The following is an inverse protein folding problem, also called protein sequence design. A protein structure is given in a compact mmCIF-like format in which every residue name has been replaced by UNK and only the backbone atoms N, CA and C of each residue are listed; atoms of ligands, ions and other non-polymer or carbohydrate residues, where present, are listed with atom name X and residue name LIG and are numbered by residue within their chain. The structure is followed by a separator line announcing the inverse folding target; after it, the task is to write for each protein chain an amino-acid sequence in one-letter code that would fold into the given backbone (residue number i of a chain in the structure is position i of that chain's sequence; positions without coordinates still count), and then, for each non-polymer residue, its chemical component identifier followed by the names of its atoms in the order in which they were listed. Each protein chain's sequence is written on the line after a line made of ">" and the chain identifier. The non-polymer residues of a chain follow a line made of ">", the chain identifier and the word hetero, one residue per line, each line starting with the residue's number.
data_IF_909895021679
#
_entry.id   IF_909895021679
#
_cell.length_a   1.000
_cell.length_b   1.000
_cell.length_c   1.000
_cell.angle_alpha   90.00
_cell.angle_beta   90.00
_cell.angle_gamma   90.00
#
_symmetry.space_group_name_H-M   'P 1'
#
loop_
_entity.id
_entity.type
_entity.pdbx_description
1 polymer ?
#
# COMPACT_ATOMS: atom_id res chain seq x y z
N UNK A 1 12.04 -19.65 -38.76
CA UNK A 1 13.40 -20.71 -37.60
C UNK A 1 12.84 -20.97 -36.29
N UNK A 2 12.19 -22.00 -36.14
CA UNK A 2 11.20 -22.06 -34.78
C UNK A 2 12.72 -22.14 -33.47
N UNK A 3 12.80 -21.38 -32.69
CA UNK A 3 13.53 -21.87 -31.26
C UNK A 3 13.19 -22.68 -30.49
N UNK A 4 14.20 -23.48 -30.93
CA UNK A 4 14.71 -25.08 -30.22
C UNK A 4 14.70 -24.37 -28.99
N UNK A 5 15.54 -23.80 -28.96
CA UNK A 5 15.99 -23.28 -26.60
C UNK A 5 14.89 -23.21 -26.10
N UNK A 6 13.39 -22.92 -26.67
CA UNK A 6 12.73 -22.69 -26.43
C UNK A 6 11.33 -23.76 -25.67
N UNK A 7 11.22 -24.61 -26.95
CA UNK A 7 10.71 -25.91 -26.74
C UNK A 7 11.93 -26.85 -25.80
N UNK A 8 12.99 -26.62 -25.44
CA UNK A 8 13.58 -27.14 -24.68
C UNK A 8 13.24 -27.26 -23.16
N UNK A 9 13.18 -25.67 -23.01
CA UNK A 9 12.53 -24.84 -21.57
C UNK A 9 11.62 -25.42 -21.02
N UNK A 10 10.47 -25.57 -22.00
CA UNK A 10 8.72 -26.00 -21.66
C UNK A 10 9.47 -27.31 -21.51
N UNK A 11 9.79 -27.99 -22.09
CA UNK A 11 9.75 -29.29 -21.75
C UNK A 11 10.31 -30.01 -20.10
N UNK A 12 11.50 -29.04 -19.85
CA UNK A 12 11.98 -28.90 -18.52
C UNK A 12 11.60 -29.15 -17.06
N UNK A 13 10.41 -27.77 -17.46
CA UNK A 13 9.40 -27.53 -16.45
C UNK A 13 8.26 -28.49 -16.29
N UNK A 14 8.05 -29.35 -17.51
CA UNK A 14 6.92 -30.41 -17.43
C UNK A 14 7.29 -31.51 -16.39
N UNK A 15 8.41 -31.70 -16.68
CA UNK A 15 9.16 -33.09 -15.15
C UNK A 15 9.07 -32.31 -14.03
N UNK A 16 8.90 -31.31 -13.62
CA UNK A 16 8.81 -31.12 -12.13
C UNK A 16 7.73 -30.87 -11.31
N UNK A 17 6.62 -31.44 -12.07
CA UNK A 17 5.34 -31.20 -11.07
C UNK A 17 4.61 -32.39 -11.15
N UNK A 18 5.34 -34.11 -11.25
CA UNK A 18 4.85 -35.35 -11.32
C UNK A 18 5.30 -35.66 -9.93
N UNK A 19 4.17 -35.81 -8.91
CA UNK A 19 4.32 -36.14 -7.83
C UNK A 19 3.66 -35.68 -6.71
N UNK A 20 2.47 -35.77 -6.77
CA UNK A 20 1.72 -36.89 -5.43
C UNK A 20 0.04 -36.53 -5.40
N UNK A 21 -0.66 -37.95 -4.80
CA UNK A 21 -1.86 -37.80 -5.13
C UNK A 21 -2.72 -37.73 -3.60
N UNK A 22 -3.79 -37.02 -3.84
CA UNK A 22 -4.97 -37.44 -3.40
C UNK A 22 -4.99 -38.04 -1.56
N UNK A 23 -5.46 -37.16 -1.12
CA UNK A 23 -7.06 -37.61 -0.05
C UNK A 23 -7.77 -36.78 0.73
N UNK A 24 -8.99 -36.56 -0.05
CA UNK A 24 -9.98 -36.22 0.11
C UNK A 24 -10.49 -36.33 1.95
N UNK A 25 -10.74 -35.34 2.66
CA UNK A 25 -11.25 -35.76 3.55
C UNK A 25 -12.45 -34.36 4.40
N UNK A 26 -13.48 -34.87 4.54
CA UNK A 26 -14.50 -33.75 5.07
C UNK A 26 -14.64 -33.71 5.99
N UNK A 27 -14.37 -32.09 6.24
CA UNK A 27 -14.83 -31.86 7.64
C UNK A 27 -15.88 -30.49 7.91
N UNK A 28 -16.69 -30.49 8.54
CA UNK A 28 -18.42 -30.27 8.77
C UNK A 28 -18.18 -28.43 9.44
N UNK A 29 -18.97 -27.43 8.93
CA UNK A 29 -18.73 -26.36 8.83
C UNK A 29 -19.38 -26.02 10.42
N UNK A 30 -18.40 -24.75 10.93
CA UNK A 30 -18.91 -24.21 12.22
C UNK A 30 -18.29 -22.55 12.15
N UNK A 31 -19.09 -21.77 12.65
CA UNK A 31 -19.22 -20.74 12.00
C UNK A 31 -18.00 -19.68 12.17
N UNK A 32 -17.97 -18.52 11.43
CA UNK A 32 -17.12 -16.94 11.88
C UNK A 32 -17.12 -16.66 13.24
N UNK A 33 -15.60 -16.43 13.24
CA UNK A 33 -15.16 -15.30 14.46
C UNK A 33 -14.07 -14.41 13.86
N UNK A 34 -14.42 -13.11 14.31
CA UNK A 34 -13.83 -11.97 14.21
C UNK A 34 -12.50 -12.13 13.89
N UNK A 35 -11.37 -11.46 13.03
CA UNK A 35 -9.95 -10.89 13.05
C UNK A 35 -9.69 -10.56 14.27
N UNK A 36 -8.46 -10.90 15.04
CA UNK A 36 -8.29 -10.11 16.20
C UNK A 36 -6.88 -8.94 15.80
N UNK A 37 -7.83 -7.62 16.00
CA UNK A 37 -6.78 -6.93 16.01
C UNK A 37 -6.01 -6.23 17.08
N UNK A 38 -4.61 -7.46 16.31
CA UNK A 38 -3.14 -6.82 17.62
C UNK A 38 -3.13 -5.70 17.24
N UNK A 39 -3.34 -4.55 18.48
CA UNK A 39 -2.89 -3.06 18.29
C UNK A 39 -1.44 -3.01 19.31
N UNK A 40 -0.16 -3.37 18.14
CA UNK A 40 1.29 -3.28 18.60
C UNK A 40 1.42 -1.75 18.91
N UNK A 41 1.38 -1.50 19.86
CA UNK A 41 1.81 0.18 20.09
C UNK A 41 3.48 0.15 20.20
N UNK A 42 4.16 -0.21 18.83
CA UNK A 42 5.47 0.30 18.82
C UNK A 42 5.47 2.19 17.89
N UNK A 43 6.45 2.49 19.04
CA UNK A 43 6.54 4.22 18.46
C UNK A 43 7.87 3.93 17.48
N UNK A 44 7.95 3.59 16.28
CA UNK A 44 8.66 2.77 15.43
C UNK A 44 8.34 3.74 13.93
N UNK A 45 7.85 4.62 13.89
CA UNK A 45 7.61 5.39 12.87
C UNK A 45 8.77 6.30 12.08
N UNK A 46 9.43 6.26 10.84
CA UNK A 46 10.14 7.07 10.53
C UNK A 46 9.89 8.31 9.73
N UNK A 47 8.36 8.75 10.89
CA UNK A 47 7.83 10.20 10.30
C UNK A 47 9.07 11.32 11.24
N UNK A 48 9.36 12.04 9.91
CA UNK A 48 10.03 13.57 10.32
C UNK A 48 9.60 14.04 11.69
N UNK A 49 10.04 14.21 12.76
CA UNK A 49 9.85 15.16 13.82
C UNK A 49 8.71 16.72 13.88
N UNK A 50 8.94 16.68 12.93
CA UNK A 50 8.36 18.19 12.39
C UNK A 50 6.90 18.35 11.93
N UNK A 51 6.29 16.80 11.52
CA UNK A 51 5.08 17.27 10.90
C UNK A 51 3.78 16.39 12.11
N UNK A 52 2.64 17.03 12.74
CA UNK A 52 1.36 16.25 13.53
C UNK A 52 1.32 15.28 12.43
N UNK A 53 1.37 14.07 12.35
CA UNK A 53 0.56 13.01 11.62
C UNK A 53 -0.99 13.26 12.05
N UNK A 54 -1.32 13.40 13.18
CA UNK A 54 -2.55 12.91 13.17
C UNK A 54 -3.51 14.42 13.25
N UNK A 55 -2.43 15.34 12.41
CA UNK A 55 -3.42 16.77 11.67
C UNK A 55 -4.09 16.30 10.38
N UNK A 56 -5.28 16.16 10.15
CA UNK A 56 -6.11 15.60 8.98
C UNK A 56 -6.34 16.84 8.44
N UNK A 57 -5.99 17.40 7.40
CA UNK A 57 -6.06 18.46 6.74
C UNK A 57 -5.80 18.27 5.56
N UNK A 58 -6.79 17.38 4.50
CA UNK A 58 -6.03 16.11 3.45
C UNK A 58 -5.70 17.27 2.51
N UNK A 59 -4.50 16.64 1.71
CA UNK A 59 -3.78 17.46 0.74
C UNK A 59 -4.06 16.14 -0.75
N UNK A 60 -4.33 16.79 -1.79
CA UNK A 60 -4.26 15.76 -2.96
C UNK A 60 -3.01 16.09 -3.99
N UNK A 61 -2.29 15.41 -4.45
CA UNK A 61 -1.12 15.47 -5.77
C UNK A 61 -0.77 14.20 -6.26
N UNK A 62 -0.61 15.10 -7.73
CA UNK A 62 -0.11 13.90 -8.53
C UNK A 62 1.32 13.32 -8.65
N UNK A 63 1.37 11.99 -8.65
CA UNK A 63 2.84 11.35 -8.14
C UNK A 63 3.18 10.94 -9.68
N UNK A 64 3.79 11.25 -10.47
CA UNK A 64 4.29 10.77 -11.76
C UNK A 64 2.92 9.92 -12.48
N UNK A 65 1.32 10.86 -12.81
CA UNK A 65 0.13 10.82 -13.41
C UNK A 65 -0.53 9.87 -12.56
N UNK A 66 -0.11 9.53 -11.24
CA UNK A 66 -0.46 8.91 -10.15
C UNK A 66 -1.67 9.76 -9.06
N UNK A 67 -3.02 9.30 -8.77
CA UNK A 67 -3.61 10.31 -7.85
C UNK A 67 -3.08 9.74 -6.18
N UNK A 68 -2.67 10.74 -5.11
CA UNK A 68 -1.77 10.61 -4.43
C UNK A 68 -2.60 11.37 -3.25
N UNK A 69 -3.33 10.80 -2.06
CA UNK A 69 -3.85 11.69 -1.09
C UNK A 69 -2.47 11.83 0.17
N UNK A 70 -2.70 12.74 1.35
CA UNK A 70 -1.90 13.06 2.18
C UNK A 70 -2.58 13.23 3.06
N UNK A 71 -2.32 13.12 4.33
CA UNK A 71 -2.91 13.73 5.62
C UNK A 71 -2.73 14.79 5.94
N UNK A 72 -1.68 15.65 5.73
CA UNK A 72 -1.61 17.40 5.20
C UNK A 72 -0.56 17.57 4.43
N UNK A 73 -0.60 19.09 4.36
CA UNK A 73 0.53 20.05 3.80
C UNK A 73 2.23 19.65 4.12
N UNK A 74 2.63 19.78 5.40
CA UNK A 74 3.90 19.05 5.91
C UNK A 74 4.43 18.12 5.76
N UNK A 75 3.64 16.92 5.60
CA UNK A 75 3.83 15.45 5.15
C UNK A 75 3.98 15.61 3.05
N UNK A 76 3.07 15.87 3.00
CA UNK A 76 3.12 16.19 1.52
C UNK A 76 4.33 17.47 0.81
N UNK A 77 4.99 18.01 1.57
CA UNK A 77 6.28 19.21 1.51
C UNK A 77 7.26 17.92 2.02
N UNK A 78 7.68 17.31 2.93
CA UNK A 78 8.52 16.49 3.17
C UNK A 78 8.89 15.69 1.89
N UNK A 79 7.82 14.62 1.61
CA UNK A 79 8.05 13.77 0.88
C UNK A 79 8.25 14.42 -0.71
N UNK A 80 7.98 15.91 -0.89
CA UNK A 80 8.07 16.13 -2.44
C UNK A 80 9.76 16.99 -2.15
N UNK A 81 10.33 17.30 -1.05
CA UNK A 81 11.46 17.79 -0.79
C UNK A 81 12.63 16.38 -1.06
N UNK A 82 12.46 15.16 -0.52
CA UNK A 82 12.77 14.06 -0.24
C UNK A 82 12.61 13.34 -1.59
N UNK A 83 11.63 13.65 -2.25
CA UNK A 83 11.74 13.27 -4.31
C UNK A 83 13.03 14.55 -4.91
N UNK A 84 12.87 15.77 -4.56
CA UNK A 84 14.10 16.44 -5.21
C UNK A 84 15.13 16.26 -5.03
N UNK A 85 15.55 15.74 -3.81
CA UNK A 85 17.09 15.07 -2.90
C UNK A 85 17.28 14.05 -4.29
N UNK A 86 16.15 13.04 -3.85
CA UNK A 86 16.64 11.94 -4.99
C UNK A 86 16.40 11.81 -6.65
N UNK A 87 16.70 12.92 -7.21
CA UNK A 87 16.55 13.41 -8.59
C UNK A 87 15.05 13.28 -9.21
N UNK A 88 14.23 13.04 -8.40
CA UNK A 88 12.41 13.05 -8.70
C UNK A 88 11.54 13.90 -9.30
N UNK A 89 11.05 13.71 -9.53
CA UNK A 89 9.83 15.06 -10.10
C UNK A 89 9.34 15.42 -8.32
N UNK A 90 9.10 16.24 -7.79
CA UNK A 90 7.96 17.13 -6.47
C UNK A 90 6.57 16.14 -7.07
N UNK A 91 5.87 16.15 -5.93
CA UNK A 91 4.55 16.14 -5.67
C UNK A 91 3.74 17.73 -6.98
N UNK A 92 2.60 17.03 -7.78
CA UNK A 92 2.10 17.79 -8.53
C UNK A 92 0.77 18.67 -7.47
N UNK A 93 0.49 19.23 -6.30
CA UNK A 93 -0.80 19.60 -5.63
C UNK A 93 -2.17 20.07 -7.03
N UNK A 94 -3.04 19.46 -6.61
CA UNK A 94 -4.59 19.54 -7.42
C UNK A 94 -5.43 19.66 -6.29
N UNK A 95 -6.42 20.12 -7.06
CA UNK A 95 -7.92 19.57 -6.33
C UNK A 95 -8.42 17.94 -6.05
N UNK A 96 -8.90 17.79 -5.25
CA UNK A 96 -9.36 16.38 -4.94
C UNK A 96 -10.09 16.04 -6.30
N UNK A 97 -11.11 16.59 -6.99
CA UNK A 97 -11.84 16.02 -8.22
C UNK A 97 -10.59 15.75 -9.12
N UNK A 98 -9.81 16.38 -9.55
CA UNK A 98 -8.89 16.79 -10.60
C UNK A 98 -7.80 15.49 -10.31
N UNK A 99 -7.37 15.36 -8.94
CA UNK A 99 -6.52 14.11 -8.13
C UNK A 99 -7.28 12.74 -9.10
N UNK A 100 -8.81 12.55 -8.26
CA UNK A 100 -9.43 11.37 -8.41
C UNK A 100 -9.68 11.14 -9.90
N UNK A 101 -9.52 11.90 -10.80
CA UNK A 101 -9.48 11.51 -12.28
C UNK A 101 -8.44 10.73 -12.63
N UNK A 102 -7.06 10.91 -11.83
CA UNK A 102 -5.79 10.06 -12.31
C UNK A 102 -6.05 8.70 -11.29
N UNK A 103 -7.11 8.24 -10.97
CA UNK A 103 -7.20 7.03 -10.00
C UNK A 103 -6.98 5.67 -11.19
N UNK A 104 -6.07 5.10 -10.90
CA UNK A 104 -5.77 3.50 -11.42
C UNK A 104 -7.23 2.91 -11.36
N UNK A 105 -7.49 2.60 -12.87
CA UNK A 105 -8.71 1.63 -13.10
C UNK A 105 -8.75 0.22 -12.38
N UNK A 106 -7.61 -0.50 -13.06
CA UNK A 106 -7.20 -1.80 -12.95
C UNK A 106 -5.73 -1.64 -12.47
N UNK A 107 -5.46 -2.64 -11.23
CA UNK A 107 -4.17 -2.52 -10.85
C UNK A 107 -3.46 -4.19 -11.36
N UNK A 108 -2.42 -4.15 -11.88
CA UNK A 108 -1.73 -5.40 -11.76
C UNK A 108 -1.40 -6.17 -10.95
N UNK A 109 -1.11 -7.21 -10.92
CA UNK A 109 -0.38 -8.35 -9.84
C UNK A 109 1.12 -7.54 -9.75
N UNK A 110 1.37 -7.40 -8.76
CA UNK A 110 3.20 -6.06 -8.59
C UNK A 110 3.47 -6.74 -7.17
N UNK A 111 4.83 -6.63 -6.56
CA UNK A 111 5.39 -6.83 -5.42
C UNK A 111 3.97 -6.10 -4.20
N UNK A 112 4.01 -7.18 -3.46
CA UNK A 112 3.44 -6.48 -2.18
C UNK A 112 4.03 -5.77 -1.25
N UNK A 113 2.90 -4.41 -0.75
CA UNK A 113 3.62 -3.55 -0.09
C UNK A 113 2.94 -3.58 1.72
N UNK A 114 3.60 -3.27 2.21
CA UNK A 114 3.39 -2.82 4.16
C UNK A 114 2.96 -1.08 3.97
N UNK A 115 2.01 -0.75 4.07
CA UNK A 115 1.51 0.77 4.61
C UNK A 115 1.22 1.29 6.12
N UNK A 116 1.77 1.81 6.72
CA UNK A 116 1.23 2.61 8.11
C UNK A 116 0.43 3.55 7.71
N UNK A 117 -1.09 3.50 8.76
CA UNK A 117 -2.20 4.41 8.35
C UNK A 117 -2.10 5.43 9.78
N UNK A 118 -2.53 6.40 9.95
CA UNK A 118 -2.69 7.01 11.25
C UNK A 118 -4.16 7.04 11.81
N UNK A 119 -4.70 6.47 12.93
CA UNK A 119 -5.81 6.48 13.38
C UNK A 119 -6.17 7.28 14.05
N UNK A 120 -7.32 8.27 13.93
CA UNK A 120 -7.60 9.02 14.67
C UNK A 120 -7.43 8.90 16.36
N UNK A 121 -7.37 9.66 17.40
CA UNK A 121 -7.69 9.54 18.55
C UNK A 121 -9.65 9.29 18.74
N UNK A 122 -9.50 8.16 19.20
CA UNK A 122 -11.48 7.96 19.81
C UNK A 122 -12.01 8.93 19.98
N UNK A 123 -11.81 9.94 21.03
CA UNK A 123 -12.37 11.46 20.73
C UNK A 123 -12.57 12.37 19.31
N UNK A 124 -12.24 12.00 18.34
CA UNK A 124 -12.54 12.87 17.04
C UNK A 124 -11.71 13.70 17.09
N UNK A 125 -10.77 14.30 18.01
CA UNK A 125 -10.45 15.71 18.43
C UNK A 125 -9.30 15.36 16.82
N UNK A 126 -8.89 16.30 16.00
CA UNK A 126 -8.28 16.92 15.06
C UNK A 126 -6.84 17.08 15.82
N UNK A 127 -5.40 16.50 15.03
CA UNK A 127 -4.27 16.81 16.44
C UNK A 127 -3.75 15.94 17.02
N UNK A 128 -4.77 15.74 17.78
CA UNK A 128 -4.55 14.72 19.27
C UNK A 128 -3.84 13.08 18.57
N UNK A 129 -2.81 12.88 19.49
CA UNK A 129 -2.25 11.41 19.08
C UNK A 129 -3.71 10.21 19.28
N UNK A 130 -3.68 9.91 18.15
CA UNK A 130 -4.21 8.45 18.28
C UNK A 130 -3.33 7.01 17.89
N UNK A 131 -3.73 6.21 17.12
CA UNK A 131 -2.61 4.92 16.98
C UNK A 131 -2.40 5.14 15.51
N UNK A 132 -1.08 3.80 15.39
CA UNK A 132 -1.15 3.60 13.81
C UNK A 132 -1.65 2.32 13.10
N UNK A 133 -2.41 1.99 12.76
CA UNK A 133 -2.26 0.89 11.94
C UNK A 133 -1.63 0.21 10.86
N UNK A 134 -1.19 -0.97 10.43
CA UNK A 134 -0.59 -1.23 9.84
C UNK A 134 -1.26 -2.39 8.77
N UNK A 135 -1.38 -2.11 7.38
CA UNK A 135 -2.02 -3.08 6.49
C UNK A 135 -1.48 -3.21 5.21
N UNK A 136 -1.49 -4.69 5.00
CA UNK A 136 -1.10 -4.92 3.34
C UNK A 136 -1.99 -5.14 2.35
N UNK A 137 -1.26 -4.57 1.27
CA UNK A 137 -1.43 -4.59 -0.12
C UNK A 137 -1.16 -5.55 -1.15
N UNK A 138 -1.55 -5.75 -2.09
CA UNK A 138 -1.07 -6.77 -3.36
C UNK A 138 -0.20 -6.13 -3.92
N UNK A 139 -0.43 -4.85 -3.94
CA UNK A 139 0.74 -3.96 -4.78
C UNK A 139 1.04 -2.89 -4.93
N UNK A 140 1.73 -1.91 -5.13
CA UNK A 140 2.04 -0.36 -4.81
C UNK A 140 0.59 0.45 -5.72
N UNK A 141 0.17 -0.32 -6.25
CA UNK A 141 -0.91 0.35 -7.28
C UNK A 141 -2.15 0.30 -6.45
N UNK A 142 -2.68 -1.10 -5.73
CA UNK A 142 -3.52 -1.43 -4.83
C UNK A 142 -3.60 -0.54 -3.81
N UNK A 143 -2.20 -0.41 -3.22
CA UNK A 143 -2.14 0.55 -1.93
C UNK A 143 -2.35 2.24 -2.51
N UNK A 144 -1.89 2.42 -3.46
CA UNK A 144 -2.33 4.06 -4.22
C UNK A 144 -3.69 4.50 -4.56
N UNK A 145 -4.33 3.06 -4.94
CA UNK A 145 -5.78 3.05 -5.21
C UNK A 145 -6.65 3.41 -4.20
N UNK A 146 -6.51 2.37 -3.31
CA UNK A 146 -7.00 2.51 -1.83
C UNK A 146 -6.81 3.52 -1.70
N UNK A 147 -5.89 4.32 -1.03
CA UNK A 147 -5.64 5.37 -0.25
C UNK A 147 -6.48 6.56 -1.27
N UNK A 148 -6.51 6.93 -2.59
CA UNK A 148 -6.80 7.82 -3.08
C UNK A 148 -8.53 7.85 -3.57
N UNK A 149 -9.27 6.32 -3.43
CA UNK A 149 -10.57 5.76 -3.62
C UNK A 149 -11.39 6.24 -2.13
N UNK A 150 -10.20 5.89 -0.82
CA UNK A 150 -10.98 5.86 0.16
C UNK A 150 -10.44 7.26 1.38
N UNK A 151 -9.97 8.02 0.65
CA UNK A 151 -9.59 9.41 1.22
C UNK A 151 -8.64 8.73 2.58
N UNK A 152 -8.00 7.91 2.31
CA UNK A 152 -7.27 7.05 3.84
C UNK A 152 -5.31 7.07 3.34
N UNK A 153 -5.13 8.03 4.02
CA UNK A 153 -3.69 8.82 3.62
C UNK A 153 -2.88 7.70 4.19
N UNK A 154 -1.75 7.04 3.69
CA UNK A 154 -0.82 6.77 4.12
C UNK A 154 -0.02 7.38 4.58
N UNK A 155 0.92 6.82 6.14
CA UNK A 155 2.46 7.66 6.31
C UNK A 155 3.36 7.01 5.20
N UNK A 156 3.42 6.17 5.41
CA UNK A 156 4.54 5.12 4.38
C UNK A 156 3.98 3.81 4.17
N UNK A 157 4.99 3.63 3.18
CA UNK A 157 5.45 1.70 3.32
C UNK A 157 6.38 1.24 2.35
N UNK A 158 6.23 -0.15 3.28
CA UNK A 158 7.76 -1.08 2.14
C UNK A 158 7.15 -2.18 1.26
N UNK A 159 8.08 -2.38 0.51
CA UNK A 159 8.13 -3.24 -0.32
C UNK A 159 7.99 -5.26 0.94
N UNK A 160 6.73 -5.74 0.79
CA UNK A 160 7.11 -7.06 1.48
C UNK A 160 8.30 -7.91 0.10
N UNK A 161 9.61 -8.02 0.55
CA UNK A 161 10.81 -8.88 -0.08
C UNK A 161 10.29 -10.55 0.31
N UNK A 162 10.07 -10.93 -0.94
CA UNK A 162 10.29 -12.64 -0.44
C UNK A 162 11.21 -12.86 -0.08
N UNK A 163 11.82 -13.21 0.87
CA UNK A 163 12.82 -14.17 1.24
C UNK A 163 13.00 -15.39 0.70
#
# INVERSE_FOLDING_TARGET
>A
MFNIKLLLLLLAVSWFHHGQAVQETKIEEKPVSEPEIESEIKNSTSVPSKCNIYYRNYQWALQDCVCRCFQNECLMQIESDQRKKEGRSPFVPVTEELCRSFICKKCSVGFPVVAEFPIPAPCGCNRKPGSIATERFYSLCHLLKFSAENSKPFLTYSYCWPF
#
